data_IF_011308598021
#
_entry.id   IF_011308598021
#
_cell.length_a   1.000
_cell.length_b   1.000
_cell.length_c   1.000
_cell.angle_alpha   90.00
_cell.angle_beta   90.00
_cell.angle_gamma   90.00
#
_symmetry.space_group_name_H-M   'P 1'
#
loop_
_entity.id
_entity.type
_entity.pdbx_description
1 polymer ?
#
# COMPACT_ATOMS: atom_id res chain seq x y z
N UNK A 1 -9.49 29.39 -2.31
CA UNK A 1 -8.09 30.03 -2.33
C UNK A 1 -7.57 28.80 -3.39
N UNK A 2 -6.49 29.65 -3.81
CA UNK A 2 -6.35 28.36 -5.29
C UNK A 2 -5.23 27.76 -3.67
N UNK A 3 -5.12 26.34 -4.53
CA UNK A 3 -3.63 25.62 -3.74
C UNK A 3 -2.53 26.47 -3.88
N UNK A 4 -1.94 25.83 -2.37
CA UNK A 4 -0.48 26.83 -2.32
C UNK A 4 0.43 25.74 -3.56
N UNK A 5 0.62 24.58 -3.59
CA UNK A 5 0.83 23.58 -4.46
C UNK A 5 0.40 23.87 -6.01
N UNK A 6 1.24 24.55 -6.93
CA UNK A 6 1.28 24.43 -7.93
C UNK A 6 1.66 23.46 -8.63
N UNK A 7 1.29 22.28 -9.19
CA UNK A 7 2.00 21.19 -9.93
C UNK A 7 2.21 21.52 -11.08
N UNK A 8 3.59 21.92 -11.89
CA UNK A 8 3.49 22.29 -12.95
C UNK A 8 3.03 21.44 -14.58
N UNK A 9 2.03 21.83 -15.03
CA UNK A 9 2.51 21.36 -16.61
C UNK A 9 3.20 20.83 -17.31
N UNK A 10 3.18 19.76 -17.89
CA UNK A 10 4.51 19.42 -18.80
C UNK A 10 5.44 18.91 -18.14
N UNK A 11 5.88 18.40 -16.60
CA UNK A 11 6.61 17.74 -16.08
C UNK A 11 6.75 16.17 -16.58
N UNK A 12 7.99 15.88 -16.51
CA UNK A 12 8.26 14.54 -16.84
C UNK A 12 7.52 13.54 -16.09
N UNK A 13 6.86 12.90 -16.20
CA UNK A 13 6.25 11.80 -14.93
C UNK A 13 6.93 10.50 -14.99
N UNK A 14 7.46 10.21 -14.04
CA UNK A 14 8.26 9.00 -14.03
C UNK A 14 7.54 7.89 -13.40
N UNK A 15 7.38 6.86 -14.22
CA UNK A 15 6.82 5.06 -13.35
C UNK A 15 7.89 4.51 -13.26
N UNK A 16 7.35 4.02 -12.35
CA UNK A 16 8.06 2.45 -12.32
C UNK A 16 7.49 1.05 -13.07
N UNK A 17 8.01 0.51 -13.55
CA UNK A 17 7.57 -0.67 -14.19
C UNK A 17 6.86 -1.87 -13.11
N UNK A 18 5.78 -2.74 -13.81
CA UNK A 18 4.94 -3.27 -12.48
C UNK A 18 6.24 -4.37 -11.47
N UNK A 19 7.17 -4.79 -12.41
CA UNK A 19 8.50 -5.60 -11.59
C UNK A 19 9.05 -4.75 -10.57
N UNK A 20 9.40 -3.68 -10.98
CA UNK A 20 10.02 -2.64 -10.42
C UNK A 20 9.20 -2.29 -9.05
N UNK A 21 8.06 -2.12 -9.44
CA UNK A 21 6.87 -2.13 -8.27
C UNK A 21 6.86 -3.54 -7.33
N UNK A 22 6.75 -4.38 -8.24
CA UNK A 22 7.11 -5.30 -7.20
C UNK A 22 8.76 -5.80 -5.90
N UNK A 23 9.87 -5.18 -6.88
CA UNK A 23 10.90 -5.39 -6.68
C UNK A 23 11.10 -4.14 -5.38
N UNK A 24 10.36 -3.37 -5.30
CA UNK A 24 10.54 -2.61 -4.21
C UNK A 24 9.80 -3.04 -2.66
N UNK A 25 8.38 -3.66 -3.11
CA UNK A 25 7.61 -4.31 -2.18
C UNK A 25 8.43 -5.75 -1.76
N UNK A 26 9.30 -6.29 -1.97
CA UNK A 26 9.91 -7.61 -1.69
C UNK A 26 11.29 -7.61 -1.30
N UNK A 27 11.44 -8.66 -0.42
CA UNK A 27 12.99 -8.77 0.08
C UNK A 27 13.99 -8.59 -1.24
N UNK A 28 15.34 -8.23 -0.57
CA UNK A 28 16.40 -8.02 -1.72
C UNK A 28 16.56 -9.53 -2.19
N UNK A 29 16.69 -9.28 -3.37
CA UNK A 29 16.75 -10.60 -4.48
C UNK A 29 15.54 -11.26 -4.76
N UNK A 30 14.19 -10.78 -5.39
CA UNK A 30 12.96 -11.06 -5.25
C UNK A 30 12.18 -12.26 -4.74
N UNK A 31 13.17 -12.77 -3.94
CA UNK A 31 12.94 -14.30 -3.28
C UNK A 31 12.37 -14.29 -2.02
N UNK A 32 12.54 -12.91 -1.42
CA UNK A 32 11.49 -12.51 0.39
C UNK A 32 10.05 -12.70 -0.50
N UNK A 33 9.05 -12.88 0.39
CA UNK A 33 7.99 -12.71 0.24
C UNK A 33 7.69 -10.77 0.61
N UNK A 34 6.42 -10.41 0.18
CA UNK A 34 5.83 -8.97 0.81
C UNK A 34 6.08 -8.29 1.95
N UNK A 35 6.90 -7.13 1.87
CA UNK A 35 7.21 -6.98 2.78
C UNK A 35 6.89 -5.21 3.32
N UNK A 36 5.85 -4.81 3.84
CA UNK A 36 5.57 -3.30 3.69
C UNK A 36 6.37 -2.63 4.50
N UNK A 37 7.45 -2.46 4.19
CA UNK A 37 8.74 -1.84 5.42
C UNK A 37 8.63 -0.60 6.00
N UNK A 38 7.50 0.78 5.08
CA UNK A 38 6.93 1.51 5.52
C UNK A 38 5.42 1.74 6.19
N UNK A 39 4.94 0.30 6.41
CA UNK A 39 3.40 0.23 6.88
C UNK A 39 3.51 0.92 8.49
N UNK A 40 4.13 1.11 8.94
CA UNK A 40 4.12 1.86 10.31
C UNK A 40 3.94 3.24 10.13
N UNK A 41 4.51 3.95 8.96
CA UNK A 41 4.42 5.30 9.03
C UNK A 41 3.40 5.66 8.31
N UNK A 42 2.60 4.54 7.45
CA UNK A 42 1.30 5.43 6.74
C UNK A 42 0.60 4.58 7.43
N UNK A 43 1.20 3.59 8.62
CA UNK A 43 -0.85 3.66 10.21
C UNK A 43 -0.65 4.86 10.87
N UNK A 44 0.63 5.98 10.95
CA UNK A 44 1.22 6.28 11.77
C UNK A 44 0.34 8.16 11.68
N UNK A 45 0.81 7.96 10.34
CA UNK A 45 1.08 9.52 8.95
C UNK A 45 -0.33 9.79 8.61
N UNK A 46 -0.69 8.85 7.63
CA UNK A 46 -1.78 9.01 6.46
C UNK A 46 -3.28 8.95 7.37
N UNK A 47 -3.56 9.40 7.84
CA UNK A 47 -4.96 9.43 8.62
C UNK A 47 -6.14 8.53 8.36
N UNK A 48 -7.10 9.29 7.62
CA UNK A 48 -8.03 8.50 6.83
C UNK A 48 -7.80 7.79 5.40
N UNK A 49 -6.36 7.95 5.11
CA UNK A 49 -6.05 7.77 4.08
C UNK A 49 -5.11 6.03 4.38
N UNK A 50 -4.67 5.53 5.58
CA UNK A 50 -3.88 4.92 5.74
C UNK A 50 -4.58 3.37 5.51
N UNK A 51 -5.64 3.15 5.64
CA UNK A 51 -6.16 1.99 5.34
C UNK A 51 -6.36 1.92 3.84
N UNK A 52 -7.55 2.94 3.08
CA UNK A 52 -7.46 2.92 1.74
C UNK A 52 -6.06 2.87 1.02
N UNK A 53 -5.04 3.20 1.61
CA UNK A 53 -3.88 3.19 0.62
C UNK A 53 -3.03 1.60 0.61
N UNK A 54 -3.37 0.88 1.69
CA UNK A 54 -2.54 -0.05 2.06
C UNK A 54 -3.66 -1.22 1.08
N UNK A 55 -4.73 -0.95 1.40
CA UNK A 55 -5.61 -1.93 0.42
C UNK A 55 -5.12 -1.88 -1.07
N UNK A 56 -5.25 -0.76 -1.88
CA UNK A 56 -4.82 -0.57 -3.17
C UNK A 56 -3.51 -0.82 -3.47
N UNK A 57 -2.21 -0.88 -2.54
CA UNK A 57 -1.04 -1.10 -2.55
C UNK A 57 -1.30 -2.92 -2.38
N UNK A 58 -1.99 -3.53 -1.41
CA UNK A 58 -2.06 -4.95 -1.47
C UNK A 58 -2.64 -5.02 -2.94
N UNK A 59 -3.69 -4.65 -3.52
CA UNK A 59 -4.46 -5.03 -4.24
C UNK A 59 -3.78 -5.08 -5.91
N UNK A 60 -2.63 -4.35 -5.69
CA UNK A 60 -1.52 -4.38 -7.03
C UNK A 60 -0.66 -5.09 -7.09
N UNK A 61 -0.62 -5.72 -5.83
CA UNK A 61 0.94 -6.93 -5.43
C UNK A 61 0.62 -7.71 -5.78
N UNK A 62 -0.85 -8.50 -5.25
CA UNK A 62 -2.06 -10.00 -5.55
C UNK A 62 -1.45 -10.78 -6.94
N UNK A 63 -1.42 -10.04 -7.91
CA UNK A 63 -1.28 -10.58 -8.97
C UNK A 63 -0.29 -11.18 -9.30
N UNK A 64 0.91 -10.77 -8.92
CA UNK A 64 2.63 -11.14 -9.00
C UNK A 64 2.85 -11.84 -7.86
N UNK A 65 1.93 -12.29 -6.87
CA UNK A 65 2.36 -13.03 -5.67
C UNK A 65 1.89 -14.49 -5.45
N UNK A 66 2.87 -15.49 -5.04
CA UNK A 66 2.43 -16.99 -5.28
C UNK A 66 1.15 -16.78 -4.50
N UNK A 67 0.17 -18.43 -4.37
CA UNK A 67 -0.99 -18.30 -3.71
C UNK A 67 -0.87 -18.30 -2.38
N UNK A 68 0.68 -18.89 -1.93
CA UNK A 68 0.70 -18.82 -0.31
C UNK A 68 0.65 -16.98 0.49
N UNK A 69 1.34 -16.28 -0.88
CA UNK A 69 1.16 -15.09 -0.44
C UNK A 69 0.02 -14.70 -0.46
N UNK A 70 -0.74 -14.43 -1.62
CA UNK A 70 -1.66 -13.77 -1.56
C UNK A 70 -2.90 -14.31 -0.51
N UNK A 71 -2.51 -15.14 -0.37
CA UNK A 71 -3.36 -15.67 0.93
C UNK A 71 -3.08 -14.76 2.66
N UNK A 72 -2.10 -14.59 2.61
CA UNK A 72 -1.15 -14.13 3.82
C UNK A 72 -1.42 -11.87 3.92
N UNK A 73 -1.78 -11.64 2.46
CA UNK A 73 -2.32 -10.62 2.18
C UNK A 73 -3.78 -10.27 2.28
N UNK A 74 -4.48 -10.94 1.78
CA UNK A 74 -6.05 -11.13 2.10
C UNK A 74 -6.11 -11.31 3.35
N UNK A 75 -5.53 -11.88 4.33
CA UNK A 75 -6.10 -11.92 6.00
C UNK A 75 -5.27 -10.76 6.41
N UNK A 76 -4.19 -10.16 5.58
CA UNK A 76 -3.65 -8.06 6.21
C UNK A 76 -4.85 -7.70 5.99
N UNK A 77 -5.13 -7.48 4.74
CA UNK A 77 -6.38 -6.73 3.89
C UNK A 77 -7.96 -7.05 5.32
N UNK A 78 -7.97 -8.02 5.46
CA UNK A 78 -9.39 -8.37 6.39
C UNK A 78 -9.50 -7.80 7.76
N UNK A 79 -7.70 -7.75 8.38
CA UNK A 79 -7.71 -7.22 9.52
C UNK A 79 -7.69 -5.76 9.52
N UNK A 80 -7.39 -5.24 8.36
CA UNK A 80 -7.32 -3.63 7.78
C UNK A 80 -8.53 -2.93 8.03
N UNK A 81 -9.58 -4.04 7.36
CA UNK A 81 -10.91 -3.25 7.23
C UNK A 81 -11.48 -3.61 8.35
N UNK A 82 -11.31 -4.45 9.50
CA UNK A 82 -11.80 -4.92 10.96
C UNK A 82 -11.31 -3.71 11.85
N UNK A 83 -9.82 -2.78 11.27
CA UNK A 83 -9.78 -1.99 12.27
C UNK A 83 -10.25 -0.93 11.76
N UNK A 84 -10.46 -0.79 10.77
CA UNK A 84 -11.61 0.98 10.50
C UNK A 84 -12.56 0.61 10.50
N UNK A 85 -13.10 -0.66 10.54
CA UNK A 85 -14.66 -0.73 11.36
C UNK A 85 -14.86 -0.98 12.50
N UNK A 86 -14.14 -1.30 13.35
CA UNK A 86 -14.34 -1.27 15.03
C UNK A 86 -13.35 0.24 15.14
N UNK A 87 -12.61 0.69 15.21
CA UNK A 87 -11.62 2.00 15.17
C UNK A 87 -13.04 3.21 15.19
N UNK A 88 -13.72 3.16 14.48
CA UNK A 88 -14.98 4.19 14.06
C UNK A 88 -16.08 4.10 14.88
N UNK A 89 -16.15 2.86 15.70
CA UNK A 89 -17.01 2.49 16.53
C UNK A 89 -16.39 2.91 18.24
N UNK A 90 -16.70 4.09 18.52
CA UNK A 90 -16.28 4.69 19.81
C UNK A 90 -17.56 4.68 20.70
N UNK A 91 -17.81 3.17 21.56
CA UNK A 91 -18.40 2.87 23.17
C UNK A 91 -18.54 3.83 23.88
#
# INVERSE_FOLDING_TARGET
>A
GVPRRVVPLGQDVYSLGDEEVYGFHTGEGGSGGVRLHYYSQIVAHAREFAVPLIETIIEGLEPACAPGERRRLCVLKKSLIWQRTLGGVRL
#
